data_IF_299168356711
#
_entry.id   IF_299168356711
#
_cell.length_a   1.000
_cell.length_b   1.000
_cell.length_c   1.000
_cell.angle_alpha   90.00
_cell.angle_beta   90.00
_cell.angle_gamma   90.00
#
_symmetry.space_group_name_H-M   'P 1'
#
loop_
_entity.id
_entity.type
_entity.pdbx_description
1 polymer ?
#
# COMPACT_ATOMS: atom_id res chain seq x y z
N UNK A 1 3.30 19.72 5.63
CA UNK A 1 4.76 20.00 5.25
C UNK A 1 5.00 18.64 3.82
N UNK A 2 5.48 19.09 2.72
CA UNK A 2 5.58 18.27 1.96
C UNK A 2 7.51 17.96 1.83
N UNK A 3 7.96 16.94 1.92
CA UNK A 3 9.15 16.55 2.00
C UNK A 3 9.89 15.41 0.68
N UNK A 4 10.81 16.38 -0.01
CA UNK A 4 11.87 15.44 -0.81
C UNK A 4 12.70 14.93 -0.43
N UNK A 5 12.54 13.78 -1.28
CA UNK A 5 14.21 12.91 -0.23
C UNK A 5 14.95 12.21 -2.10
N UNK A 6 16.26 12.59 -1.42
CA UNK A 6 17.15 11.47 -2.44
C UNK A 6 17.12 10.21 -1.80
N UNK A 7 16.86 9.45 -2.78
CA UNK A 7 16.57 7.63 -2.20
C UNK A 7 18.02 7.35 -1.94
N UNK A 8 19.33 7.69 -2.52
CA UNK A 8 20.41 7.14 -3.13
C UNK A 8 21.21 7.57 -1.79
N UNK A 9 21.01 8.85 -2.00
CA UNK A 9 21.84 9.86 -0.72
C UNK A 9 21.38 9.23 0.67
N UNK A 10 20.03 9.16 1.55
CA UNK A 10 19.40 9.45 2.21
C UNK A 10 19.63 10.89 2.68
N UNK A 11 18.96 11.82 1.98
CA UNK A 11 18.82 13.14 2.52
C UNK A 11 17.84 13.47 1.86
N UNK A 12 17.49 14.67 2.35
CA UNK A 12 16.31 15.45 2.39
C UNK A 12 17.06 16.56 1.89
N UNK A 13 16.24 17.10 -0.31
CA UNK A 13 16.71 17.42 -0.81
C UNK A 13 15.63 19.28 -0.44
N UNK A 14 14.59 18.77 -0.44
CA UNK A 14 13.45 19.82 -0.20
C UNK A 14 12.66 20.24 0.74
N UNK A 15 12.12 20.86 1.51
CA UNK A 15 11.27 21.10 2.30
C UNK A 15 10.16 22.06 2.21
N UNK A 16 8.82 21.67 1.92
CA UNK A 16 8.08 22.91 1.72
C UNK A 16 6.70 23.05 2.55
N UNK A 17 6.09 24.08 2.90
CA UNK A 17 4.86 23.99 3.75
C UNK A 17 3.53 23.24 3.10
N UNK A 18 2.20 23.07 3.83
CA UNK A 18 1.62 22.23 3.38
C UNK A 18 1.89 20.92 2.28
N UNK A 19 0.88 20.38 2.04
CA UNK A 19 0.94 19.15 1.26
C UNK A 19 -0.41 19.72 0.39
N UNK A 20 0.24 19.79 -0.82
CA UNK A 20 -0.66 20.49 -2.22
C UNK A 20 -0.10 20.62 -3.09
N UNK A 21 -0.14 19.96 -4.48
CA UNK A 21 0.60 20.10 -5.73
C UNK A 21 1.33 21.21 -5.93
N UNK A 22 0.64 22.58 -5.80
CA UNK A 22 1.28 23.84 -5.85
C UNK A 22 2.62 23.93 -5.06
N UNK A 23 2.89 23.52 -3.75
CA UNK A 23 3.81 22.96 -2.98
C UNK A 23 4.99 22.09 -3.93
N UNK A 24 4.55 20.76 -4.56
CA UNK A 24 5.30 20.25 -4.74
C UNK A 24 6.28 21.05 -6.21
N UNK A 25 5.25 21.92 -7.06
CA UNK A 25 5.48 22.45 -8.03
C UNK A 25 6.48 23.29 -7.75
N UNK A 26 6.89 23.79 -6.94
CA UNK A 26 7.55 24.69 -6.36
C UNK A 26 9.46 24.11 -6.38
N UNK A 27 9.23 23.26 -5.85
CA UNK A 27 10.26 21.99 -5.75
C UNK A 27 11.19 21.99 -7.30
N UNK A 28 10.20 21.50 -8.26
CA UNK A 28 10.07 21.26 -9.85
C UNK A 28 10.75 22.58 -10.68
N UNK A 29 9.86 23.24 -10.38
CA UNK A 29 10.30 24.81 -10.72
C UNK A 29 11.55 25.54 -10.58
N UNK A 30 12.56 24.95 -9.02
CA UNK A 30 13.89 25.06 -8.86
C UNK A 30 14.58 24.17 -9.55
N UNK A 31 14.33 22.98 -10.23
CA UNK A 31 15.07 22.47 -10.98
C UNK A 31 15.42 22.71 -12.82
N UNK A 32 16.44 22.73 -13.24
CA UNK A 32 16.73 22.52 -14.27
C UNK A 32 15.70 21.22 -15.39
N UNK A 33 16.08 21.74 -16.24
CA UNK A 33 15.05 21.16 -17.31
C UNK A 33 15.91 19.74 -17.76
N UNK A 34 17.30 19.50 -17.57
CA UNK A 34 18.50 18.58 -17.37
C UNK A 34 18.09 17.55 -16.20
N UNK A 35 17.75 18.61 -14.94
CA UNK A 35 17.92 17.72 -13.81
C UNK A 35 16.34 17.14 -13.90
N UNK A 36 15.25 17.82 -13.90
CA UNK A 36 14.30 17.31 -14.33
C UNK A 36 13.78 15.81 -15.17
N UNK A 37 14.71 16.18 -16.56
CA UNK A 37 15.37 14.58 -17.46
C UNK A 37 16.15 13.36 -16.30
N UNK A 38 16.95 13.84 -15.19
CA UNK A 38 17.93 12.86 -14.81
C UNK A 38 16.93 12.40 -13.87
N UNK A 39 15.58 12.60 -13.57
CA UNK A 39 14.43 11.82 -12.54
C UNK A 39 14.50 10.52 -13.32
N UNK A 40 15.42 9.39 -12.52
CA UNK A 40 14.90 8.01 -12.65
C UNK A 40 13.73 7.23 -12.50
N UNK A 41 13.22 7.96 -11.18
CA UNK A 41 11.90 7.06 -10.59
C UNK A 41 11.75 8.44 -9.29
N UNK A 42 10.44 8.30 -8.90
CA UNK A 42 9.73 9.07 -7.87
C UNK A 42 9.04 7.81 -6.59
N UNK A 43 9.33 7.60 -5.87
CA UNK A 43 8.52 6.53 -4.68
C UNK A 43 7.51 7.74 -4.40
N UNK A 44 6.30 7.43 -4.37
CA UNK A 44 5.36 7.86 -3.50
C UNK A 44 4.13 7.47 -2.98
N UNK A 45 2.90 7.97 -2.11
CA UNK A 45 1.83 7.45 -1.93
C UNK A 45 0.74 7.61 -3.35
N UNK A 46 -0.28 7.06 -2.76
CA UNK A 46 -1.28 7.36 -3.93
C UNK A 46 -2.03 8.45 -4.06
N UNK A 47 -1.47 9.94 -3.71
CA UNK A 47 -1.88 11.16 -3.75
C UNK A 47 -2.01 11.76 -4.87
N UNK A 48 -3.06 11.88 -5.25
CA UNK A 48 -3.62 12.33 -6.61
C UNK A 48 -2.71 14.28 -6.82
N UNK A 49 -2.43 15.13 -5.78
CA UNK A 49 -2.21 16.30 -5.88
C UNK A 49 -0.65 16.09 -6.37
N UNK A 50 -0.01 14.98 -5.29
CA UNK A 50 1.38 14.90 -5.82
C UNK A 50 1.71 14.23 -7.02
N UNK A 51 0.73 13.04 -7.30
CA UNK A 51 1.06 12.56 -8.97
C UNK A 51 0.50 13.27 -10.07
N UNK A 52 -0.38 14.52 -10.00
CA UNK A 52 -0.63 15.52 -10.52
C UNK A 52 0.74 16.51 -10.85
N UNK A 53 1.51 17.03 -10.20
CA UNK A 53 2.56 17.97 -9.76
C UNK A 53 3.64 16.73 -10.74
N UNK A 54 4.28 15.54 -10.28
CA UNK A 54 5.20 14.92 -11.22
C UNK A 54 4.90 14.76 -12.45
N UNK A 55 3.22 14.34 -12.71
CA UNK A 55 3.18 13.89 -14.34
C UNK A 55 3.25 15.41 -15.01
N UNK A 56 2.90 16.81 -14.37
CA UNK A 56 3.35 18.25 -15.10
C UNK A 56 4.61 17.98 -15.70
N UNK A 57 5.72 17.38 -14.71
CA UNK A 57 6.97 18.14 -14.35
C UNK A 57 8.20 17.40 -14.79
N UNK A 58 7.97 16.22 -14.80
CA UNK A 58 8.39 14.77 -14.59
C UNK A 58 8.73 14.50 -16.48
N UNK A 59 9.58 14.36 -17.43
CA UNK A 59 9.63 14.07 -18.21
C UNK A 59 9.19 12.49 -18.05
N UNK A 60 8.61 11.57 -18.80
CA UNK A 60 7.84 10.17 -18.81
C UNK A 60 7.21 9.32 -17.76
N UNK A 61 6.83 10.71 -16.62
CA UNK A 61 6.89 10.30 -15.39
C UNK A 61 5.62 9.27 -15.13
N UNK A 62 4.72 8.81 -16.38
CA UNK A 62 3.72 7.64 -15.96
C UNK A 62 4.49 5.92 -15.63
N UNK A 63 5.87 5.89 -16.27
CA UNK A 63 7.01 4.90 -16.18
C UNK A 63 7.91 4.98 -15.32
N UNK A 64 8.04 6.65 -14.21
CA UNK A 64 9.22 6.66 -13.24
C UNK A 64 8.44 6.58 -11.51
N UNK A 65 7.03 6.85 -12.01
CA UNK A 65 6.05 6.20 -10.39
C UNK A 65 5.76 5.25 -10.00
N UNK A 66 6.69 5.07 -9.20
CA UNK A 66 6.52 3.82 -7.68
C UNK A 66 5.44 4.03 -6.77
N UNK A 67 4.03 3.21 -6.51
CA UNK A 67 3.34 3.61 -5.59
C UNK A 67 4.00 3.01 -4.62
N UNK A 68 4.14 3.49 -3.15
CA UNK A 68 4.51 2.70 -1.81
C UNK A 68 3.54 1.83 -1.42
N UNK A 69 4.32 0.41 -1.60
CA UNK A 69 3.74 -0.83 -1.07
C UNK A 69 3.05 -0.60 0.94
N UNK A 70 3.59 0.04 1.52
CA UNK A 70 3.27 0.07 2.90
C UNK A 70 1.52 0.93 2.48
N UNK A 71 1.58 1.84 1.90
CA UNK A 71 0.14 2.76 1.71
C UNK A 71 -0.60 1.57 0.96
N UNK A 72 -0.34 0.70 0.16
CA UNK A 72 -1.80 -0.18 -0.29
C UNK A 72 -1.68 -1.08 0.51
N UNK A 73 -0.83 -1.59 1.68
CA UNK A 73 -0.88 -2.16 2.25
C UNK A 73 -1.65 -1.83 3.75
N UNK A 74 -2.02 -0.69 3.77
CA UNK A 74 -2.66 0.24 4.75
C UNK A 74 -3.85 -0.05 4.29
N UNK A 75 -4.16 0.14 3.15
CA UNK A 75 -5.79 0.39 2.68
C UNK A 75 -6.13 -1.10 2.83
N UNK A 76 -5.38 -2.44 2.74
CA UNK A 76 -5.82 -3.75 2.77
C UNK A 76 -6.10 -4.04 4.22
N UNK A 77 -5.09 -3.75 5.27
CA UNK A 77 -5.46 -3.69 6.73
C UNK A 77 -6.99 -3.03 6.81
N UNK A 78 -7.21 -1.62 6.42
CA UNK A 78 -8.33 -1.15 6.76
C UNK A 78 -9.56 -2.26 6.35
N UNK A 79 -9.22 -2.45 5.02
CA UNK A 79 -10.26 -3.53 4.21
C UNK A 79 -10.54 -4.93 5.10
N UNK A 80 -9.69 -5.19 5.73
CA UNK A 80 -9.68 -6.58 7.07
C UNK A 80 -10.30 -6.17 7.83
N UNK A 81 -10.06 -5.22 8.61
CA UNK A 81 -10.79 -4.64 10.00
C UNK A 81 -12.63 -3.79 9.55
N UNK A 82 -12.61 -3.27 8.50
CA UNK A 82 -14.22 -3.30 7.89
C UNK A 82 -14.94 -4.82 7.76
N UNK A 83 -14.15 -5.82 7.02
CA UNK A 83 -14.90 -7.02 7.05
C UNK A 83 -15.17 -7.36 8.55
N UNK A 84 -14.25 -7.19 9.67
CA UNK A 84 -13.94 -8.17 10.96
C UNK A 84 -14.97 -7.06 11.70
N UNK A 85 -14.72 -5.96 11.58
CA UNK A 85 -16.25 -4.60 12.36
C UNK A 85 -17.61 -5.30 11.78
N UNK A 86 -17.86 -5.11 10.57
CA UNK A 86 -19.35 -5.58 9.70
C UNK A 86 -19.49 -7.45 10.38
N UNK A 87 -18.47 -8.55 10.77
CA UNK A 87 -19.14 -9.54 10.92
C UNK A 87 -19.30 -9.32 12.91
N UNK A 88 -18.29 -9.55 13.42
CA UNK A 88 -18.39 -8.88 14.65
C UNK A 88 -19.99 -7.96 14.86
N UNK A 89 -19.87 -7.37 14.36
CA UNK A 89 -21.36 -6.84 14.47
C UNK A 89 -22.72 -8.02 14.42
N UNK A 90 -22.61 -8.67 13.21
CA UNK A 90 -23.67 -9.56 13.23
C UNK A 90 -23.56 -10.84 14.18
N UNK A 91 -22.41 -10.92 14.64
CA UNK A 91 -21.95 -12.24 15.34
C UNK A 91 -22.85 -12.29 16.90
N UNK A 92 -22.28 -10.49 17.31
CA UNK A 92 -22.90 -10.03 18.33
C UNK A 92 -24.54 -10.28 18.50
N UNK A 93 -25.41 -9.85 17.42
CA UNK A 93 -27.07 -10.43 17.44
C UNK A 93 -27.69 -11.44 17.57
N UNK A 94 -26.71 -12.33 17.65
CA UNK A 94 -26.27 -13.87 18.04
C UNK A 94 -25.90 -14.19 19.43
N UNK A 95 -25.44 -13.53 20.07
CA UNK A 95 -24.89 -13.53 21.75
C UNK A 95 -23.08 -13.86 21.18
N UNK A 96 -22.64 -13.87 19.88
CA UNK A 96 -20.89 -14.55 20.01
C UNK A 96 -19.91 -13.56 20.02
N UNK A 97 -19.39 -13.78 20.90
CA UNK A 97 -18.19 -12.51 21.18
C UNK A 97 -16.95 -13.18 20.16
N UNK A 98 -16.90 -14.28 19.35
CA UNK A 98 -15.89 -14.72 18.65
C UNK A 98 -14.91 -14.03 18.08
N UNK A 99 -15.34 -12.54 17.42
CA UNK A 99 -14.25 -12.11 17.22
C UNK A 99 -13.89 -10.76 18.19
N UNK A 100 -14.57 -10.67 19.09
CA UNK A 100 -13.84 -9.54 20.43
C UNK A 100 -12.19 -9.89 20.67
N UNK A 101 -11.92 -8.54 20.62
CA UNK A 101 -10.41 -8.85 20.95
C UNK A 101 -9.37 -8.97 19.19
N UNK A 102 -10.12 -9.49 18.42
CA UNK A 102 -8.74 -9.93 17.49
C UNK A 102 -8.61 -9.01 16.57
N UNK A 103 -8.45 -7.89 16.55
CA UNK A 103 -7.92 -6.78 15.46
C UNK A 103 -6.85 -6.98 15.39
N UNK A 104 -6.27 -7.37 16.29
CA UNK A 104 -4.72 -7.00 16.11
C UNK A 104 -3.71 -8.49 15.81
N UNK A 105 -4.68 -9.71 16.01
CA UNK A 105 -4.15 -10.66 15.27
C UNK A 105 -3.80 -11.01 13.77
N UNK A 106 -5.04 -9.78 12.83
CA UNK A 106 -5.74 -9.50 11.69
C UNK A 106 -4.34 -8.68 10.78
N UNK A 107 -3.80 -7.99 11.55
CA UNK A 107 -3.01 -6.91 10.96
C UNK A 107 -1.47 -7.57 11.04
N UNK A 108 -1.16 -8.64 12.05
CA UNK A 108 -0.01 -9.43 12.06
C UNK A 108 0.11 -9.81 10.16
N UNK A 109 1.77 -10.44 9.66
CA UNK A 109 1.99 -11.03 8.92
C UNK A 109 2.28 -12.18 9.58
N UNK A 110 1.18 -13.07 8.56
CA UNK A 110 1.35 -14.73 9.11
C UNK A 110 2.84 -14.98 9.93
N UNK A 111 4.00 -15.07 9.12
CA UNK A 111 5.15 -15.31 9.13
C UNK A 111 5.61 -14.49 10.57
N UNK A 112 5.11 -13.29 10.83
CA UNK A 112 5.48 -12.63 12.27
C UNK A 112 4.22 -11.80 13.44
N UNK A 113 3.74 -12.95 12.99
CA UNK A 113 2.29 -13.47 14.44
C UNK A 113 3.29 -13.62 15.72
N UNK A 114 3.26 -13.42 16.76
CA UNK A 114 3.57 -13.84 17.77
C UNK A 114 3.04 -15.06 18.63
N UNK A 115 4.01 -16.17 19.13
CA UNK A 115 3.71 -17.02 19.13
C UNK A 115 2.51 -17.14 20.51
N UNK A 116 2.33 -16.19 21.06
CA UNK A 116 1.44 -15.86 22.37
C UNK A 116 0.00 -16.11 21.72
N UNK A 117 0.09 -15.71 20.50
CA UNK A 117 -1.25 -15.63 19.71
C UNK A 117 -1.57 -16.30 18.38
N UNK A 118 -0.46 -17.50 18.26
CA UNK A 118 -0.70 -18.53 17.46
C UNK A 118 -1.97 -19.37 17.48
N UNK A 119 -2.13 -20.00 19.05
CA UNK A 119 -3.52 -20.61 18.96
C UNK A 119 -4.77 -20.20 18.95
N UNK A 120 -4.70 -18.98 19.15
CA UNK A 120 -5.86 -18.43 18.78
C UNK A 120 -6.39 -17.63 17.45
N UNK A 121 -4.95 -17.19 16.53
CA UNK A 121 -5.51 -17.28 15.47
C UNK A 121 -6.01 -18.17 14.58
N UNK A 122 -5.26 -19.51 14.85
CA UNK A 122 -5.49 -20.84 14.20
C UNK A 122 -7.22 -21.05 14.48
N UNK A 123 -7.89 -20.90 15.83
CA UNK A 123 -8.73 -21.20 16.62
C UNK A 123 -9.89 -20.53 14.96
N UNK A 124 -9.35 -19.12 14.82
CA UNK A 124 -10.47 -17.89 14.14
C UNK A 124 -9.98 -18.55 12.72
N UNK A 125 -8.77 -19.10 12.14
CA UNK A 125 -8.68 -19.21 10.92
C UNK A 125 -9.68 -20.35 10.04
N UNK A 126 -9.84 -21.75 11.50
CA UNK A 126 -10.82 -22.90 11.29
C UNK A 126 -12.35 -22.63 11.09
N UNK A 127 -12.73 -21.42 11.68
CA UNK A 127 -14.03 -21.20 11.71
C UNK A 127 -14.85 -20.71 10.48
N UNK A 128 -13.80 -20.22 9.03
CA UNK A 128 -14.11 -20.04 7.68
C UNK A 128 -14.76 -18.60 7.63
N UNK A 129 -14.71 -17.62 8.69
CA UNK A 129 -14.88 -16.37 8.76
C UNK A 129 -14.63 -15.88 7.68
N UNK A 130 -15.80 -14.58 7.06
CA UNK A 130 -15.96 -13.55 6.54
C UNK A 130 -14.22 -13.02 6.05
N UNK A 131 -13.74 -12.37 7.98
CA UNK A 131 -12.53 -12.03 8.19
C UNK A 131 -11.33 -12.54 7.89
N UNK A 132 -11.54 -14.19 8.43
CA UNK A 132 -10.17 -14.55 7.69
C UNK A 132 -10.19 -15.06 6.26
N UNK A 133 -11.21 -15.01 5.33
CA UNK A 133 -11.30 -15.09 3.61
C UNK A 133 -10.40 -13.47 3.58
N UNK A 134 -11.20 -12.24 4.54
CA UNK A 134 -10.34 -11.13 3.94
C UNK A 134 -9.10 -10.66 4.72
N UNK A 135 -8.26 -11.71 4.88
CA UNK A 135 -7.05 -11.91 5.73
C UNK A 135 -6.27 -12.32 4.45
N UNK A 136 -6.62 -13.56 4.14
CA UNK A 136 -6.26 -14.27 3.29
C UNK A 136 -6.00 -13.53 1.54
N UNK A 137 -7.04 -12.72 1.19
CA UNK A 137 -6.72 -11.97 0.08
C UNK A 137 -5.44 -10.51 0.73
N UNK A 138 -5.54 -10.57 1.95
CA UNK A 138 -4.49 -9.39 2.14
C UNK A 138 -3.16 -10.08 2.09
N UNK A 139 -2.78 -11.00 2.76
CA UNK A 139 -1.64 -11.91 2.74
C UNK A 139 -1.02 -11.92 1.04
N UNK A 140 -1.93 -12.50 0.38
CA UNK A 140 -1.97 -13.13 -0.63
C UNK A 140 -1.61 -11.37 -1.52
N UNK A 141 -1.94 -10.37 -1.38
CA UNK A 141 -1.55 -9.24 -1.86
C UNK A 141 -0.13 -8.99 -1.66
N UNK A 142 0.36 -8.60 -0.59
CA UNK A 142 1.72 -8.61 0.22
C UNK A 142 2.77 -9.90 -0.68
N UNK A 143 2.27 -10.71 -1.52
CA UNK A 143 3.08 -11.91 -1.75
C UNK A 143 3.47 -10.98 -3.30
N UNK A 144 2.80 -10.37 -3.72
CA UNK A 144 2.73 -9.35 -5.29
C UNK A 144 3.80 -8.92 -5.02
N UNK A 145 4.86 -8.32 -3.86
CA UNK A 145 5.99 -7.94 -3.97
C UNK A 145 7.51 -8.83 -3.64
N UNK A 146 6.99 -10.40 -3.30
CA UNK A 146 7.97 -11.24 -3.43
C UNK A 146 8.40 -11.69 -4.86
N UNK A 147 7.51 -11.13 -5.77
CA UNK A 147 8.11 -11.76 -7.41
C UNK A 147 9.17 -10.85 -8.27
N UNK A 148 10.36 -11.82 -8.81
CA UNK A 148 10.97 -10.80 -9.34
C UNK A 148 11.12 -10.47 -10.68
N UNK A 149 10.02 -11.25 -11.22
CA UNK A 149 9.82 -10.90 -12.79
C UNK A 149 8.60 -10.18 -12.92
N UNK A 150 8.78 -8.96 -14.03
CA UNK A 150 7.23 -8.57 -14.23
C UNK A 150 6.52 -9.35 -14.56
N UNK A 151 6.50 -10.39 -15.43
CA UNK A 151 5.50 -10.42 -16.03
C UNK A 151 4.62 -11.64 -15.23
N UNK A 152 5.73 -12.03 -14.21
CA UNK A 152 5.32 -13.29 -13.27
C UNK A 152 4.47 -11.84 -12.37
N UNK A 153 5.06 -11.29 -11.85
CA UNK A 153 4.51 -10.09 -10.84
C UNK A 153 2.47 -9.92 -11.82
N UNK A 154 2.61 -10.10 -12.86
CA UNK A 154 1.30 -9.00 -13.53
C UNK A 154 0.86 -10.42 -13.74
N UNK A 155 0.99 -11.60 -14.01
CA UNK A 155 0.04 -12.76 -14.11
C UNK A 155 -0.55 -13.15 -12.52
N UNK A 156 0.04 -13.38 -11.31
CA UNK A 156 0.06 -13.37 -10.24
C UNK A 156 -1.08 -12.03 -9.64
N UNK A 157 -1.01 -10.88 -9.97
CA UNK A 157 -1.91 -9.82 -9.82
C UNK A 157 -3.41 -9.89 -10.61
N UNK A 158 -3.15 -10.35 -11.93
CA UNK A 158 -4.53 -10.43 -12.56
C UNK A 158 -5.47 -11.44 -11.50
N UNK A 159 -4.59 -12.54 -11.37
CA UNK A 159 -5.39 -13.63 -10.56
C UNK A 159 -5.60 -13.18 -9.32
N UNK A 160 -5.09 -12.26 -8.71
CA UNK A 160 -5.43 -11.92 -7.25
C UNK A 160 -6.74 -10.84 -7.25
N UNK A 161 -6.73 -9.93 -8.12
CA UNK A 161 -7.64 -9.31 -8.54
C UNK A 161 -9.23 -10.15 -8.81
N UNK A 162 -8.82 -11.30 -9.75
CA UNK A 162 -9.88 -11.60 -9.69
C UNK A 162 -10.59 -12.48 -8.13
N UNK A 163 -9.83 -12.84 -7.67
CA UNK A 163 -10.69 -13.17 -6.73
C UNK A 163 -10.66 -12.45 -5.63
N UNK A 164 -10.05 -10.97 -5.49
CA UNK A 164 -10.68 -10.14 -4.87
C UNK A 164 -11.63 -9.57 -5.28
N UNK A 165 -12.26 -9.40 -6.44
CA UNK A 165 -13.16 -8.66 -6.62
C UNK A 165 -14.38 -9.72 -6.60
N UNK A 166 -14.25 -11.00 -6.92
CA UNK A 166 -15.78 -12.26 -6.72
C UNK A 166 -15.46 -12.65 -5.13
N UNK A 167 -14.90 -12.06 -4.38
CA UNK A 167 -14.47 -12.14 -3.10
C UNK A 167 -15.87 -11.97 -2.02
N UNK A 168 -17.32 -11.46 -2.80
CA UNK A 168 -18.11 -10.88 -2.30
C UNK A 168 -17.84 -9.96 -0.81
N UNK A 169 -16.98 -9.43 -0.68
CA UNK A 169 -16.23 -8.56 0.47
C UNK A 169 -16.17 -7.29 0.09
N UNK A 170 -17.19 -6.24 0.10
CA UNK A 170 -17.27 -5.14 -0.19
C UNK A 170 -15.50 -4.31 -0.19
N UNK A 171 -15.03 -4.19 1.44
CA UNK A 171 -13.97 -3.43 1.94
C UNK A 171 -12.57 -3.86 1.10
N UNK A 172 -12.68 -5.60 0.14
CA UNK A 172 -11.86 -5.78 -0.49
C UNK A 172 -12.12 -5.65 -1.83
N UNK A 173 -12.96 -5.53 -2.44
CA UNK A 173 -13.53 -5.32 -3.59
C UNK A 173 -12.90 -3.78 -4.08
N UNK A 174 -13.18 -2.83 -2.88
CA UNK A 174 -12.66 -1.44 -3.41
C UNK A 174 -11.40 -1.69 -2.98
N UNK A 175 -10.31 -2.37 -2.54
CA UNK A 175 -9.31 -2.05 -2.13
C UNK A 175 -8.49 -3.02 -3.52
N UNK A 176 -9.09 -3.95 -4.19
CA UNK A 176 -8.89 -4.21 -5.28
C UNK A 176 -9.11 -3.50 -6.51
N UNK A 177 -9.84 -2.82 -6.70
CA UNK A 177 -10.16 -1.94 -7.68
C UNK A 177 -9.29 -0.55 -7.53
N UNK A 178 -8.64 -0.33 -6.34
CA UNK A 178 -7.93 1.22 -5.87
C UNK A 178 -6.77 0.02 -6.60
N UNK A 179 -5.82 -0.81 -6.54
CA UNK A 179 -4.89 -1.39 -7.20
C UNK A 179 -5.07 -1.35 -8.50
N UNK A 180 -5.95 -1.71 -9.01
CA UNK A 180 -5.82 -1.44 -10.62
C UNK A 180 -6.02 -0.10 -10.98
N UNK A 181 -6.69 0.86 -10.70
CA UNK A 181 -6.70 2.08 -11.07
C UNK A 181 -5.24 3.09 -10.93
N UNK A 182 -4.32 2.09 -10.29
CA UNK A 182 -3.10 2.61 -9.97
C UNK A 182 -1.74 1.48 -10.33
N UNK A 183 -2.71 0.95 -11.24
CA UNK A 183 -1.44 -0.40 -11.64
C UNK A 183 -0.32 -0.69 -12.02
N UNK A 184 -0.38 0.78 -13.32
CA UNK A 184 1.12 1.27 -13.95
C UNK A 184 2.42 1.64 -12.78
N UNK A 185 1.74 2.38 -12.06
CA UNK A 185 2.88 2.92 -10.64
C UNK A 185 2.85 1.75 -9.62
N UNK A 186 1.41 0.66 -9.42
CA UNK A 186 2.08 -0.43 -8.68
C UNK A 186 3.24 -1.79 -9.47
N UNK A 187 3.57 -1.63 -10.68
CA UNK A 187 4.18 -2.40 -11.63
C UNK A 187 5.53 -2.04 -11.88
N UNK A 188 5.44 -0.34 -11.89
CA UNK A 188 6.84 0.02 -12.10
C UNK A 188 7.37 -0.37 -10.79
N UNK A 189 7.07 -0.41 -9.70
CA UNK A 189 8.28 -1.14 -8.88
C UNK A 189 9.02 -2.39 -9.23
N UNK A 190 8.70 -3.23 -9.91
CA UNK A 190 9.76 -4.86 -10.65
C UNK A 190 10.28 -3.70 -11.56
N UNK A 191 10.31 -2.44 -12.06
CA UNK A 191 11.58 -2.03 -13.06
C UNK A 191 12.80 -1.23 -12.31
N UNK A 192 12.11 -0.56 -11.19
CA UNK A 192 12.61 0.35 -10.52
C UNK A 192 13.06 -0.06 -8.65
N UNK A 193 12.83 -1.00 -8.59
CA UNK A 193 13.12 -1.72 -7.42
C UNK A 193 12.89 -0.62 -6.08
N UNK A 194 12.33 0.85 -6.13
CA UNK A 194 12.49 1.71 -5.23
C UNK A 194 11.61 1.64 -3.78
N UNK A 195 12.13 1.86 -2.74
CA UNK A 195 10.83 1.74 -1.65
C UNK A 195 11.23 3.40 -0.87
N UNK A 196 9.69 3.28 -0.11
CA UNK A 196 9.59 4.68 0.67
C UNK A 196 10.29 4.55 1.73
N UNK A 197 10.92 3.32 2.40
CA UNK A 197 11.81 3.24 3.74
C UNK A 197 13.29 3.92 3.79
N UNK A 198 13.03 5.40 3.04
CA UNK A 198 14.51 6.03 3.45
C UNK A 198 13.28 7.53 3.89
N UNK A 199 12.33 7.31 3.67
CA UNK A 199 11.51 8.70 3.45
C UNK A 199 11.19 8.33 4.85
N UNK A 200 10.52 7.24 5.56
CA UNK A 200 10.15 6.90 6.88
C UNK A 200 11.20 6.95 7.97
N UNK A 201 12.20 6.12 7.33
CA UNK A 201 13.39 6.56 8.72
C UNK A 201 14.26 8.02 8.70
N UNK A 202 13.88 8.95 7.95
CA UNK A 202 14.25 10.24 7.57
C UNK A 202 12.63 11.29 8.46
N UNK A 203 11.57 10.26 8.44
CA UNK A 203 10.24 11.12 9.00
C UNK A 203 10.04 10.91 10.71
N UNK A 204 10.86 9.86 10.83
CA UNK A 204 10.93 9.54 12.25
C UNK A 204 11.84 10.72 13.03
N UNK A 205 13.28 10.90 12.39
CA UNK A 205 14.00 11.91 13.07
C UNK A 205 13.57 13.22 12.81
N UNK A 206 12.72 13.60 12.28
CA UNK A 206 12.14 15.23 11.71
C UNK A 206 11.12 15.47 12.67
N UNK A 207 10.30 14.18 12.63
CA UNK A 207 8.93 14.68 13.54
C UNK A 207 9.50 14.54 15.24
#
# INVERSE_FOLDING_TARGET
MTLVYNLENSTVEWIGEERKKETLDRFFQSLTVEQRAAIEAVGLDMWDPFIASIMEHVPEAEGKIVFDRFHIMKHANEGVDKVRKSENRELWKDGDPTLKGSKYLWLHREKNLPEKHRTRFEELQALHLKTGRAYALKEALAELWDYQSHGWAESYRARWHFWATHSRLKPMIDVARMVKDHLKGVMNYFTHRITNAVAEGLNSKIA
#
